data_IF_959704947211
#
_entry.id   IF_959704947211
#
_cell.length_a   1.000
_cell.length_b   1.000
_cell.length_c   1.000
_cell.angle_alpha   90.00
_cell.angle_beta   90.00
_cell.angle_gamma   90.00
#
_symmetry.space_group_name_H-M   'P 1'
#
loop_
_entity.id
_entity.type
_entity.pdbx_description
1 polymer ?
#
# COMPACT_ATOMS: atom_id res chain seq x y z
N UNK A 1 55.61 59.38 0.87
CA UNK A 1 55.00 59.41 2.19
C UNK A 1 53.95 58.34 2.59
N UNK A 2 54.31 57.46 3.22
CA UNK A 2 53.13 56.76 3.39
C UNK A 2 51.65 57.45 3.61
N UNK A 3 50.60 56.79 3.66
CA UNK A 3 49.19 57.44 3.80
C UNK A 3 48.73 56.69 4.87
N UNK A 4 48.07 57.40 6.18
CA UNK A 4 47.65 56.32 6.94
C UNK A 4 46.31 56.63 6.65
N UNK A 5 45.25 55.32 6.63
CA UNK A 5 44.04 55.72 6.82
C UNK A 5 43.42 54.94 7.26
N UNK A 6 42.58 55.30 8.13
CA UNK A 6 41.83 54.59 9.04
C UNK A 6 40.63 53.94 8.48
N UNK A 7 40.42 52.67 8.28
CA UNK A 7 39.35 52.27 8.15
C UNK A 7 38.52 51.91 9.30
N UNK A 8 37.13 52.04 8.31
CA UNK A 8 35.71 51.35 9.86
C UNK A 8 35.76 50.23 10.23
N UNK A 9 36.74 49.46 10.27
CA UNK A 9 37.33 48.63 11.53
C UNK A 9 37.82 48.97 12.60
N UNK A 10 38.37 50.15 12.39
CA UNK A 10 39.06 50.95 13.51
C UNK A 10 40.88 50.53 13.44
N UNK A 11 41.16 49.72 12.45
CA UNK A 11 42.47 49.74 12.01
C UNK A 11 43.34 50.67 11.41
N UNK A 12 44.55 51.36 12.21
CA UNK A 12 45.38 52.31 10.54
C UNK A 12 45.90 51.36 9.67
N UNK A 13 45.82 51.69 8.57
CA UNK A 13 46.81 50.89 7.76
C UNK A 13 47.66 51.97 6.72
N UNK A 14 48.67 51.52 6.55
CA UNK A 14 49.92 52.26 5.88
C UNK A 14 50.06 52.00 4.29
N UNK A 15 49.58 52.67 3.76
CA UNK A 15 49.26 52.44 2.44
C UNK A 15 50.50 53.79 1.55
N UNK A 16 51.02 52.50 0.62
CA UNK A 16 52.18 53.45 -0.47
C UNK A 16 51.41 54.54 -1.67
N UNK A 17 52.11 56.09 -1.48
CA UNK A 17 51.01 57.15 -2.57
C UNK A 17 51.08 56.62 -3.83
N UNK A 18 51.06 55.55 -4.58
CA UNK A 18 51.08 54.64 -5.57
C UNK A 18 49.81 54.14 -6.04
N UNK A 19 49.09 54.23 -5.04
CA UNK A 19 47.69 53.96 -4.93
C UNK A 19 46.78 54.92 -4.06
N UNK A 20 47.03 55.59 -4.60
CA UNK A 20 46.27 57.22 -4.22
C UNK A 20 45.02 57.21 -5.26
N UNK A 21 43.61 57.41 -5.12
CA UNK A 21 42.58 57.14 -5.26
C UNK A 21 41.73 56.24 -5.64
N UNK A 22 42.42 55.07 -5.71
CA UNK A 22 42.06 53.65 -5.79
C UNK A 22 41.32 52.97 -4.76
N UNK A 23 40.70 51.67 -5.19
CA UNK A 23 39.55 51.09 -3.82
C UNK A 23 40.73 49.44 -3.65
N UNK A 24 40.68 49.20 -2.32
CA UNK A 24 42.35 48.47 -1.83
C UNK A 24 41.05 47.67 -0.70
N UNK A 25 41.18 46.37 -0.71
CA UNK A 25 40.66 45.81 0.29
C UNK A 25 41.57 45.66 1.90
N UNK A 26 40.80 45.80 2.96
CA UNK A 26 41.12 46.32 4.30
C UNK A 26 41.43 44.57 4.98
N UNK A 27 42.83 44.46 4.80
CA UNK A 27 42.79 42.74 5.66
C UNK A 27 42.52 42.44 7.10
N UNK A 28 42.15 43.00 7.76
CA UNK A 28 41.15 43.18 8.74
C UNK A 28 39.65 43.04 8.82
N UNK A 29 38.99 43.21 7.85
CA UNK A 29 37.41 43.14 7.77
C UNK A 29 37.14 42.39 6.29
N UNK A 30 38.27 42.53 5.38
CA UNK A 30 37.50 42.18 3.89
C UNK A 30 37.01 43.65 3.09
N UNK A 31 36.52 44.85 3.39
CA UNK A 31 35.80 45.50 2.89
C UNK A 31 36.98 46.85 2.30
N UNK A 32 36.26 46.97 0.86
CA UNK A 32 36.94 47.99 -0.05
C UNK A 32 37.20 49.57 0.90
N UNK A 33 38.11 50.01 0.51
CA UNK A 33 38.71 51.50 1.22
C UNK A 33 38.89 52.21 0.14
N UNK A 34 38.57 53.51 -0.22
CA UNK A 34 39.09 54.41 -1.11
C UNK A 34 39.80 55.30 -0.60
N UNK A 35 41.10 55.28 -1.06
CA UNK A 35 42.45 55.82 -0.24
C UNK A 35 41.63 57.35 -0.56
N UNK A 36 41.84 58.39 -0.55
CA UNK A 36 41.55 59.70 -0.51
C UNK A 36 43.07 60.90 -0.86
N UNK A 37 43.04 61.12 -2.44
CA UNK A 37 44.12 61.60 -2.69
C UNK A 37 44.38 61.82 -3.90
N UNK A 38 44.04 62.97 -4.71
CA UNK A 38 43.71 63.21 -6.38
C UNK A 38 42.93 64.12 -6.62
N UNK A 39 43.33 65.34 -6.84
CA UNK A 39 42.36 66.60 -6.88
C UNK A 39 41.79 66.86 -8.22
N UNK A 40 40.63 67.67 -8.10
CA UNK A 40 39.56 68.03 -9.34
C UNK A 40 39.78 68.77 -10.19
N UNK A 41 38.93 69.02 -11.65
CA UNK A 41 38.66 70.52 -11.95
C UNK A 41 37.39 70.81 -11.15
N UNK A 42 37.00 72.32 -10.82
CA UNK A 42 35.78 72.89 -10.06
C UNK A 42 36.05 74.08 -11.56
N UNK A 43 34.85 74.36 -12.06
CA UNK A 43 33.83 75.34 -11.40
C UNK A 43 32.42 75.33 -11.69
N UNK A 44 31.25 75.35 -10.94
CA UNK A 44 30.46 76.52 -10.45
C UNK A 44 29.31 76.66 -10.87
N UNK A 45 28.08 77.40 -10.26
CA UNK A 45 26.81 76.78 -10.87
C UNK A 45 25.83 77.87 -10.80
N UNK A 46 24.74 77.42 -11.88
CA UNK A 46 23.41 78.05 -11.29
C UNK A 46 22.38 77.70 -11.68
N UNK A 47 21.30 77.67 -10.97
CA UNK A 47 19.71 77.08 -10.60
C UNK A 47 19.31 76.45 -11.84
N UNK A 48 18.49 75.42 -10.65
CA UNK A 48 17.01 75.06 -10.65
C UNK A 48 16.76 73.72 -11.90
N UNK A 49 16.20 72.68 -11.17
CA UNK A 49 15.79 71.58 -11.88
C UNK A 49 14.33 71.75 -13.27
N UNK A 50 13.97 71.24 -13.56
CA UNK A 50 13.94 69.62 -14.07
C UNK A 50 14.22 69.15 -15.61
N UNK A 51 14.53 67.99 -15.77
CA UNK A 51 14.35 66.68 -16.32
C UNK A 51 15.00 66.85 -18.11
N UNK A 52 15.73 65.90 -18.14
CA UNK A 52 15.89 65.60 -19.41
C UNK A 52 15.45 64.18 -20.23
N UNK A 53 14.93 63.70 -20.35
CA UNK A 53 14.99 62.52 -21.46
C UNK A 53 15.90 62.40 -21.91
N UNK A 54 16.62 61.29 -22.70
CA UNK A 54 16.10 60.73 -23.66
C UNK A 54 16.55 59.56 -23.66
N UNK A 55 15.92 58.54 -24.77
CA UNK A 55 16.17 58.04 -25.84
C UNK A 55 16.54 56.38 -25.87
N UNK A 56 14.99 55.81 -24.71
CA UNK A 56 14.64 54.66 -25.42
C UNK A 56 13.19 54.77 -25.20
N UNK A 57 12.49 55.26 -25.09
CA UNK A 57 10.96 55.31 -25.45
C UNK A 57 10.22 55.01 -26.60
N UNK A 58 10.93 55.39 -28.14
CA UNK A 58 9.95 55.09 -29.20
C UNK A 58 10.18 53.38 -29.54
N UNK A 59 11.57 53.30 -29.47
CA UNK A 59 11.06 51.53 -29.52
C UNK A 59 9.90 50.50 -28.19
N UNK A 60 9.61 50.82 -27.05
CA UNK A 60 9.48 50.95 -25.91
C UNK A 60 8.03 51.20 -26.14
N UNK A 61 7.19 52.35 -26.69
CA UNK A 61 6.07 52.81 -27.35
C UNK A 61 5.67 51.44 -28.02
N UNK A 62 6.24 51.00 -29.01
CA UNK A 62 5.97 50.49 -30.25
C UNK A 62 5.07 49.05 -29.30
N UNK A 63 6.80 48.51 -28.51
CA UNK A 63 6.45 47.63 -27.69
C UNK A 63 4.67 47.29 -27.02
N UNK A 64 4.99 48.33 -26.56
CA UNK A 64 3.44 48.57 -25.30
C UNK A 64 2.11 48.60 -26.46
N UNK A 65 1.90 48.84 -27.90
CA UNK A 65 0.96 49.23 -28.77
C UNK A 65 0.29 47.76 -29.03
N UNK A 66 1.45 46.90 -29.06
CA UNK A 66 1.09 45.45 -29.41
C UNK A 66 0.94 43.94 -28.37
N UNK A 67 0.17 44.69 -26.84
CA UNK A 67 0.39 43.91 -26.10
C UNK A 67 1.32 43.55 -25.10
N UNK A 68 2.83 43.43 -25.40
CA UNK A 68 3.51 42.82 -25.08
C UNK A 68 4.64 43.59 -23.57
N UNK A 69 3.48 43.71 -22.68
CA UNK A 69 3.90 44.19 -21.58
C UNK A 69 4.50 43.64 -20.79
N UNK A 70 4.01 42.15 -20.90
CA UNK A 70 4.55 40.98 -20.07
C UNK A 70 5.92 41.01 -20.02
N UNK A 71 6.37 42.21 -18.48
CA UNK A 71 7.30 42.10 -18.01
C UNK A 71 8.37 40.46 -17.28
N UNK A 72 9.06 39.80 -18.90
CA UNK A 72 9.97 38.60 -18.20
C UNK A 72 10.99 38.50 -17.42
N UNK A 73 11.01 38.89 -16.10
CA UNK A 73 11.61 39.55 -15.08
C UNK A 73 12.62 38.33 -14.71
N UNK A 74 11.98 36.84 -15.15
CA UNK A 74 13.04 35.76 -14.00
C UNK A 74 12.71 34.40 -15.38
N UNK A 75 13.59 33.50 -15.13
CA UNK A 75 13.52 32.11 -15.79
C UNK A 75 13.42 31.00 -14.47
N UNK A 76 12.84 30.03 -14.81
CA UNK A 76 12.38 29.42 -13.79
C UNK A 76 13.60 28.32 -13.34
N UNK A 77 14.71 28.01 -12.62
CA UNK A 77 15.84 26.95 -12.40
C UNK A 77 15.53 25.57 -12.80
N UNK A 78 14.55 24.88 -12.48
CA UNK A 78 14.33 23.80 -12.44
C UNK A 78 13.50 22.98 -14.07
N UNK A 79 13.05 23.88 -14.96
CA UNK A 79 12.48 23.80 -16.27
C UNK A 79 12.45 24.92 -17.33
N UNK A 80 13.14 25.80 -16.68
CA UNK A 80 13.50 27.21 -17.58
C UNK A 80 12.86 27.72 -18.56
N UNK A 81 11.15 27.74 -17.85
CA UNK A 81 10.32 28.50 -18.61
C UNK A 81 10.70 29.94 -18.13
N UNK A 82 10.14 31.04 -18.78
CA UNK A 82 9.70 32.21 -18.93
C UNK A 82 8.30 32.43 -16.89
N UNK A 83 8.90 33.36 -16.57
CA UNK A 83 8.07 33.48 -15.20
C UNK A 83 7.93 35.01 -14.86
N UNK A 84 6.71 35.66 -14.43
CA UNK A 84 6.24 36.97 -14.51
C UNK A 84 7.16 37.72 -13.00
N UNK A 85 7.72 38.67 -13.38
CA UNK A 85 7.60 39.46 -11.84
C UNK A 85 7.45 39.55 -10.85
N UNK A 86 7.86 39.00 -9.94
CA UNK A 86 7.23 38.57 -8.44
C UNK A 86 6.40 37.43 -8.22
N UNK A 87 6.46 36.67 -9.05
CA UNK A 87 5.89 35.04 -9.11
C UNK A 87 6.69 34.25 -8.14
N UNK A 88 6.52 33.84 -6.92
CA UNK A 88 7.34 32.79 -5.87
C UNK A 88 7.05 31.56 -6.52
N UNK A 89 5.99 30.75 -7.09
CA UNK A 89 5.74 29.34 -7.86
C UNK A 89 5.57 29.77 -9.48
N UNK A 90 6.19 28.29 -9.99
CA UNK A 90 6.15 28.24 -11.27
C UNK A 90 5.19 27.99 -11.61
N UNK A 91 4.31 28.13 -11.99
CA UNK A 91 2.93 27.97 -12.77
C UNK A 91 2.66 26.43 -13.65
N UNK A 92 4.11 26.07 -13.94
CA UNK A 92 4.47 25.34 -15.21
C UNK A 92 4.90 23.91 -14.59
N UNK A 93 5.57 24.06 -13.52
CA UNK A 93 6.43 22.42 -13.22
C UNK A 93 6.67 22.52 -11.72
N UNK A 94 5.91 23.59 -10.97
CA UNK A 94 5.86 23.15 -9.89
C UNK A 94 6.92 23.47 -8.62
N UNK A 95 7.50 24.40 -9.07
CA UNK A 95 8.81 24.70 -8.24
C UNK A 95 8.97 25.92 -7.50
N UNK A 96 8.69 26.06 -6.20
CA UNK A 96 8.72 27.20 -5.01
C UNK A 96 9.93 27.93 -5.30
N UNK A 97 10.41 29.01 -5.45
CA UNK A 97 11.73 29.69 -5.79
C UNK A 97 12.54 30.24 -4.35
N UNK A 98 11.34 30.48 -3.02
CA UNK A 98 11.97 30.55 -1.72
C UNK A 98 12.36 29.46 -1.24
N UNK A 99 11.64 27.69 -1.71
CA UNK A 99 12.34 27.05 -0.50
C UNK A 99 13.36 26.52 -1.00
N UNK A 100 13.39 26.49 -2.42
CA UNK A 100 14.01 25.82 -3.44
C UNK A 100 13.52 24.33 -3.71
N UNK A 101 12.63 24.13 -3.39
CA UNK A 101 12.03 22.37 -3.71
C UNK A 101 11.03 22.52 -4.34
N UNK A 102 10.86 21.08 -5.35
CA UNK A 102 9.83 21.02 -6.10
C UNK A 102 8.26 20.80 -5.35
N UNK A 103 7.51 21.50 -5.03
CA UNK A 103 6.33 20.79 -4.31
C UNK A 103 5.22 19.82 -5.01
N UNK A 104 5.83 18.72 -4.85
CA UNK A 104 4.90 17.72 -5.78
C UNK A 104 3.05 18.07 -5.46
N UNK A 105 2.53 18.32 -5.79
CA UNK A 105 0.98 18.75 -5.72
C UNK A 105 0.09 17.76 -6.36
N UNK A 106 -0.96 17.16 -5.42
CA UNK A 106 -1.58 16.15 -5.73
C UNK A 106 -1.72 15.82 -7.02
N UNK A 107 -1.32 14.95 -7.89
CA UNK A 107 -1.63 14.50 -9.07
C UNK A 107 -2.28 13.84 -9.51
N UNK A 108 -3.30 14.71 -10.20
CA UNK A 108 -4.76 14.27 -10.93
C UNK A 108 -4.80 13.31 -11.71
N UNK A 109 -5.18 12.20 -11.64
CA UNK A 109 -5.46 11.36 -12.74
C UNK A 109 -5.83 11.91 -14.24
N UNK A 110 -5.17 11.88 -15.24
CA UNK A 110 -5.95 12.44 -16.62
C UNK A 110 -4.53 13.97 -16.89
N UNK A 111 -4.08 14.85 -15.99
CA UNK A 111 -3.29 15.48 -16.53
C UNK A 111 -1.58 15.15 -16.06
N UNK A 112 -1.44 15.11 -15.13
CA UNK A 112 -0.04 14.68 -14.87
C UNK A 112 0.71 13.59 -14.77
N UNK A 113 -0.23 11.65 -14.94
CA UNK A 113 -0.21 11.06 -14.85
C UNK A 113 0.07 10.36 -16.46
N UNK A 114 0.62 9.92 -17.33
CA UNK A 114 1.05 9.70 -18.74
C UNK A 114 -0.32 8.51 -18.44
N UNK A 115 -0.88 8.33 -19.80
CA UNK A 115 -1.71 7.24 -20.01
C UNK A 115 -1.41 5.76 -20.16
N UNK A 116 -0.52 5.50 -20.70
CA UNK A 116 0.23 4.61 -20.09
C UNK A 116 0.75 3.96 -18.51
N UNK A 117 1.31 5.09 -17.59
CA UNK A 117 1.02 5.12 -16.03
C UNK A 117 0.31 4.51 -15.48
N UNK A 118 -1.67 5.48 -15.86
CA UNK A 118 -2.58 4.85 -15.59
C UNK A 118 -2.96 3.39 -15.83
N UNK A 119 -2.75 2.91 -17.16
CA UNK A 119 -3.05 1.69 -17.83
C UNK A 119 -1.91 0.62 -17.08
N UNK A 120 -1.08 0.75 -16.39
CA UNK A 120 -0.15 0.06 -15.33
C UNK A 120 -0.60 -0.16 -14.33
N UNK A 121 -1.26 1.19 -13.40
CA UNK A 121 -1.90 1.44 -12.02
C UNK A 121 -2.98 0.35 -12.27
N UNK A 122 -4.41 0.41 -13.45
CA UNK A 122 -5.12 -0.18 -13.49
C UNK A 122 -4.72 -1.58 -13.49
N UNK A 123 -4.33 -2.15 -14.44
CA UNK A 123 -3.65 -3.19 -14.70
C UNK A 123 -3.09 -4.13 -13.23
N UNK A 124 -2.43 -3.20 -12.09
CA UNK A 124 -2.15 -3.78 -10.73
C UNK A 124 -3.04 -3.79 -10.10
N UNK A 125 -4.39 -2.74 -10.25
CA UNK A 125 -5.62 -3.31 -9.45
C UNK A 125 -6.45 -4.11 -9.98
N UNK A 126 -6.30 -4.39 -10.99
CA UNK A 126 -7.33 -5.65 -11.64
C UNK A 126 -6.50 -7.34 -11.75
N UNK A 127 -5.20 -7.21 -11.49
CA UNK A 127 -4.52 -8.03 -11.03
C UNK A 127 -4.39 -8.74 -9.46
N UNK A 128 -4.63 -7.47 -9.06
CA UNK A 128 -4.59 -7.34 -7.31
C UNK A 128 -6.34 -8.03 -6.93
N UNK A 129 -7.44 -7.33 -7.82
CA UNK A 129 -9.17 -8.23 -7.43
C UNK A 129 -8.47 -9.77 -8.13
N UNK A 130 -8.48 -10.01 -9.06
CA UNK A 130 -8.40 -11.38 -9.74
C UNK A 130 -7.51 -12.23 -8.87
N UNK A 131 -6.42 -11.65 -8.02
CA UNK A 131 -5.93 -12.39 -6.77
C UNK A 131 -6.99 -12.94 -5.49
N UNK A 132 -7.34 -12.05 -5.30
CA UNK A 132 -8.70 -11.94 -3.99
C UNK A 132 -9.82 -12.85 -4.35
N UNK A 133 -9.58 -12.99 -5.76
CA UNK A 133 -11.16 -13.88 -6.25
C UNK A 133 -10.52 -15.16 -5.91
N UNK A 134 -9.53 -15.66 -6.49
CA UNK A 134 -8.52 -16.81 -6.29
C UNK A 134 -8.16 -17.43 -4.82
N UNK A 135 -7.99 -16.54 -4.43
CA UNK A 135 -8.18 -16.86 -2.87
C UNK A 135 -9.15 -16.99 -1.66
N UNK A 136 -10.51 -16.61 -2.47
CA UNK A 136 -11.58 -16.32 -2.02
C UNK A 136 -12.42 -17.97 -2.27
N UNK A 137 -11.96 -18.32 -3.41
CA UNK A 137 -12.46 -19.94 -3.95
C UNK A 137 -11.62 -20.84 -3.52
N UNK A 138 -10.19 -20.93 -3.54
CA UNK A 138 -9.58 -21.58 -2.71
C UNK A 138 -9.46 -21.72 -1.70
N UNK A 139 -10.29 -20.77 -0.85
CA UNK A 139 -10.72 -20.83 0.73
C UNK A 139 -11.48 -21.38 1.06
N UNK A 140 -12.78 -21.25 -0.18
CA UNK A 140 -13.97 -21.56 0.12
C UNK A 140 -14.32 -22.97 -0.69
N UNK A 141 -13.20 -23.69 -1.37
CA UNK A 141 -13.48 -24.41 -2.36
C UNK A 141 -12.19 -25.86 -1.31
N UNK A 142 -11.67 -25.05 -0.31
CA UNK A 142 -10.89 -26.48 0.17
C UNK A 142 -12.10 -27.54 1.01
N UNK A 143 -12.34 -28.88 -0.05
CA UNK A 143 -12.86 -30.11 0.75
C UNK A 143 -12.27 -30.05 2.06
N UNK A 144 -12.90 -30.21 2.87
CA UNK A 144 -12.17 -30.46 4.47
C UNK A 144 -11.77 -31.97 4.34
N UNK A 145 -10.54 -31.45 4.53
CA UNK A 145 -9.42 -33.08 5.08
C UNK A 145 -10.41 -33.82 5.18
N UNK A 146 -10.79 -34.10 6.26
CA UNK A 146 -11.76 -34.85 7.32
C UNK A 146 -12.93 -35.56 6.12
N UNK A 147 -13.48 -34.85 5.20
CA UNK A 147 -14.42 -35.55 3.88
C UNK A 147 -13.59 -35.96 2.95
N UNK A 148 -12.72 -35.63 2.70
CA UNK A 148 -11.54 -36.36 1.70
C UNK A 148 -11.23 -37.26 2.58
N UNK A 149 -10.72 -37.67 3.54
CA UNK A 149 -10.68 -38.85 4.90
C UNK A 149 -11.76 -40.08 4.43
N UNK A 150 -13.00 -39.15 4.84
CA UNK A 150 -14.27 -40.66 4.45
C UNK A 150 -14.19 -40.56 3.01
N UNK A 151 -14.32 -40.20 1.87
CA UNK A 151 -14.52 -40.73 0.76
C UNK A 151 -13.38 -41.65 0.31
N UNK A 152 -12.14 -41.18 0.65
CA UNK A 152 -10.63 -42.33 0.69
C UNK A 152 -11.05 -43.54 1.00
N UNK A 153 -11.84 -43.47 2.47
CA UNK A 153 -11.80 -44.59 3.18
C UNK A 153 -13.30 -45.14 2.92
N UNK A 154 -13.98 -44.61 2.43
CA UNK A 154 -15.59 -45.15 1.49
C UNK A 154 -14.68 -46.10 0.34
N UNK A 155 -13.85 -45.33 -0.60
CA UNK A 155 -13.32 -46.18 -1.85
C UNK A 155 -12.71 -47.35 -1.42
N UNK A 156 -11.94 -47.15 -0.34
CA UNK A 156 -10.90 -48.05 0.05
C UNK A 156 -11.87 -49.67 0.87
N UNK A 157 -12.49 -49.23 1.46
CA UNK A 157 -13.82 -49.71 2.37
C UNK A 157 -14.75 -51.05 1.12
N UNK A 158 -15.00 -50.41 0.21
CA UNK A 158 -15.41 -51.00 -1.14
C UNK A 158 -14.73 -51.43 -1.88
N UNK A 159 -13.33 -51.39 -1.65
CA UNK A 159 -12.36 -51.90 -3.06
C UNK A 159 -12.24 -53.53 -2.39
N UNK A 160 -12.45 -53.42 -1.00
CA UNK A 160 -11.60 -54.63 0.18
C UNK A 160 -13.03 -55.63 0.28
N UNK A 161 -14.09 -54.80 0.37
CA UNK A 161 -15.16 -56.05 -0.09
C UNK A 161 -15.87 -56.70 -1.15
N UNK A 162 -15.22 -56.13 -2.09
CA UNK A 162 -15.58 -56.48 -3.69
C UNK A 162 -14.54 -57.54 -3.99
N UNK A 163 -13.23 -57.83 -3.46
CA UNK A 163 -11.87 -58.23 -3.13
C UNK A 163 -12.35 -59.73 -2.48
N UNK A 164 -13.13 -59.17 -1.20
CA UNK A 164 -13.32 -60.16 -0.28
C UNK A 164 -15.09 -61.01 -1.03
N UNK A 165 -16.03 -60.13 -1.66
CA UNK A 165 -16.77 -61.39 -1.97
C UNK A 165 -16.32 -62.11 -3.22
N UNK A 166 -15.32 -61.66 -3.83
CA UNK A 166 -14.86 -61.88 -5.43
C UNK A 166 -14.45 -63.25 -4.49
N UNK A 167 -13.04 -63.79 -3.75
CA UNK A 167 -12.93 -64.68 -3.02
C UNK A 167 -13.76 -65.79 -2.43
N UNK A 168 -14.29 -65.32 -1.38
CA UNK A 168 -15.67 -66.11 -1.11
C UNK A 168 -16.07 -66.57 -2.14
N UNK A 169 -16.87 -65.77 -3.54
CA UNK A 169 -17.16 -66.82 -4.30
C UNK A 169 -16.60 -67.99 -4.76
N UNK A 170 -15.25 -67.21 -4.90
CA UNK A 170 -14.46 -68.97 -5.32
C UNK A 170 -14.20 -70.06 -4.27
N UNK A 171 -14.77 -69.96 -3.26
CA UNK A 171 -14.79 -70.95 -1.49
C UNK A 171 -15.88 -71.78 -2.14
N UNK A 172 -15.66 -72.95 -2.15
CA UNK A 172 -16.88 -73.57 -2.74
C UNK A 172 -17.48 -74.61 -1.73
N UNK A 173 -16.40 -74.28 -0.52
CA UNK A 173 -16.68 -74.98 0.95
C UNK A 173 -17.05 -73.98 1.95
N UNK A 174 -17.92 -74.39 2.72
CA UNK A 174 -18.56 -74.23 4.45
C UNK A 174 -18.81 -72.83 4.32
N UNK A 175 -20.04 -72.80 5.54
CA UNK A 175 -21.39 -71.84 5.83
C UNK A 175 -20.74 -70.32 6.54
N UNK A 176 -20.22 -69.58 5.68
CA UNK A 176 -19.73 -68.29 5.67
C UNK A 176 -21.01 -67.76 5.71
N UNK A 177 -22.01 -67.19 6.71
CA UNK A 177 -22.83 -66.12 6.49
C UNK A 177 -22.70 -64.82 6.30
N UNK A 178 -21.79 -64.55 5.14
CA UNK A 178 -20.96 -63.12 5.06
C UNK A 178 -22.14 -62.68 4.01
N UNK A 179 -23.03 -61.59 4.83
CA UNK A 179 -23.71 -60.41 4.16
C UNK A 179 -23.28 -59.57 3.74
N UNK A 180 -22.55 -59.54 2.25
CA UNK A 180 -22.03 -58.39 2.07
C UNK A 180 -22.45 -57.18 1.24
N UNK A 181 -23.88 -57.08 2.04
CA UNK A 181 -24.53 -55.81 1.66
C UNK A 181 -24.74 -55.55 3.06
N UNK A 182 -25.24 -56.02 4.02
CA UNK A 182 -24.62 -55.56 5.71
C UNK A 182 -23.81 -55.03 6.14
N UNK A 183 -22.49 -56.02 5.59
CA UNK A 183 -21.18 -55.17 5.91
C UNK A 183 -20.89 -54.13 5.66
N UNK A 184 -20.71 -53.91 4.36
CA UNK A 184 -20.99 -52.86 3.43
C UNK A 184 -21.75 -51.13 4.01
N UNK A 185 -23.07 -51.96 4.77
CA UNK A 185 -23.63 -50.69 5.48
C UNK A 185 -23.29 -50.38 6.63
N UNK A 186 -23.17 -51.76 7.83
CA UNK A 186 -22.44 -51.13 8.85
C UNK A 186 -21.09 -50.65 9.19
N UNK A 187 -20.34 -50.71 7.80
CA UNK A 187 -18.82 -50.40 7.81
C UNK A 187 -19.29 -48.90 7.30
N UNK A 188 -20.12 -48.56 6.86
CA UNK A 188 -20.05 -46.65 5.86
C UNK A 188 -20.74 -46.26 7.19
N UNK A 189 -21.79 -47.04 7.65
CA UNK A 189 -22.58 -46.11 8.71
C UNK A 189 -21.56 -45.63 10.25
N UNK A 190 -20.71 -46.89 10.48
CA UNK A 190 -19.58 -46.50 11.21
C UNK A 190 -18.87 -45.20 11.30
N UNK A 191 -18.22 -45.39 9.89
CA UNK A 191 -17.71 -44.23 9.38
C UNK A 191 -18.00 -42.93 9.33
N UNK A 192 -19.09 -42.76 8.78
CA UNK A 192 -20.39 -41.15 9.04
C UNK A 192 -20.09 -41.22 10.74
N UNK A 193 -20.34 -42.07 11.21
CA UNK A 193 -20.77 -41.93 12.84
C UNK A 193 -19.44 -41.51 13.57
N UNK A 194 -18.39 -41.85 13.24
CA UNK A 194 -16.98 -41.73 13.91
C UNK A 194 -16.63 -40.07 13.24
N UNK A 195 -16.66 -39.37 11.97
CA UNK A 195 -16.58 -38.36 11.42
C UNK A 195 -18.07 -37.76 12.31
N UNK A 196 -19.00 -37.60 12.51
CA UNK A 196 -20.22 -37.50 13.24
C UNK A 196 -19.74 -36.71 14.42
N UNK A 197 -18.94 -37.73 15.46
CA UNK A 197 -18.34 -37.37 16.48
C UNK A 197 -17.14 -36.26 16.46
N UNK A 198 -16.60 -36.30 15.28
CA UNK A 198 -15.06 -35.61 15.29
C UNK A 198 -16.12 -34.26 15.00
N UNK A 199 -16.88 -34.14 14.35
CA UNK A 199 -17.90 -32.73 14.11
C UNK A 199 -18.06 -32.30 15.26
N UNK A 200 -18.24 -32.82 16.39
CA UNK A 200 -19.18 -32.77 17.69
C UNK A 200 -18.05 -32.05 18.48
N UNK A 201 -16.82 -32.92 18.30
CA UNK A 201 -15.27 -32.52 18.94
C UNK A 201 -14.96 -30.59 18.56
N UNK A 202 -14.68 -30.90 17.50
CA UNK A 202 -14.09 -28.87 16.93
C UNK A 202 -15.38 -28.23 17.69
N UNK A 203 -16.66 -28.49 17.98
CA UNK A 203 -17.51 -27.61 18.43
C UNK A 203 -16.68 -27.22 19.71
N UNK A 204 -16.30 -28.69 20.67
CA UNK A 204 -16.12 -28.74 21.82
C UNK A 204 -14.74 -27.77 21.86
N UNK A 205 -13.38 -28.22 20.96
CA UNK A 205 -12.47 -27.38 21.10
C UNK A 205 -12.67 -25.69 20.40
N UNK A 206 -13.55 -25.14 19.94
CA UNK A 206 -14.27 -23.75 20.12
C UNK A 206 -14.54 -23.32 21.24
N UNK A 207 -15.21 -24.39 22.06
CA UNK A 207 -16.18 -24.17 23.42
C UNK A 207 -14.70 -23.69 24.35
N UNK A 208 -14.11 -24.74 24.23
CA UNK A 208 -12.36 -24.41 24.96
C UNK A 208 -11.74 -23.49 24.84
N UNK A 209 -11.67 -22.83 23.42
CA UNK A 209 -10.73 -21.31 23.27
C UNK A 209 -11.18 -20.50 23.69
N UNK A 210 -12.80 -20.38 23.64
CA UNK A 210 -13.13 -19.65 24.77
C UNK A 210 -13.10 -19.40 26.63
N UNK A 211 -13.45 -20.42 26.37
CA UNK A 211 -13.34 -20.77 28.36
C UNK A 211 -13.55 -22.35 28.58
N UNK A 212 -12.55 -22.06 29.53
CA UNK A 212 -12.98 -23.71 30.42
C UNK A 212 -13.47 -24.52 30.28
N UNK A 213 -14.51 -23.53 31.43
CA UNK A 213 -16.06 -24.06 31.71
C UNK A 213 -16.96 -24.11 30.85
N UNK A 214 -16.85 -23.26 29.73
CA UNK A 214 -17.74 -23.44 28.48
C UNK A 214 -17.21 -24.92 27.92
N UNK A 215 -15.95 -25.09 28.11
CA UNK A 215 -15.80 -26.30 27.35
C UNK A 215 -16.02 -27.68 27.58
N UNK A 216 -16.06 -27.48 28.89
CA UNK A 216 -16.44 -28.43 30.16
C UNK A 216 -18.18 -29.13 29.33
N UNK A 217 -18.93 -27.93 29.59
CA UNK A 217 -20.71 -27.65 29.60
C UNK A 217 -20.58 -28.26 28.00
N UNK A 218 -19.70 -28.14 27.06
CA UNK A 218 -20.02 -28.33 25.58
C UNK A 218 -19.97 -29.90 25.37
N UNK A 219 -19.58 -30.70 25.94
CA UNK A 219 -19.24 -32.00 26.20
C UNK A 219 -20.95 -32.66 26.23
N UNK A 220 -21.52 -31.51 27.24
CA UNK A 220 -23.24 -32.19 27.08
C UNK A 220 -23.47 -31.94 25.99
N UNK A 221 -24.29 -32.81 25.13
CA UNK A 221 -24.94 -31.86 23.56
C UNK A 221 -26.05 -31.33 23.97
N UNK A 222 -27.14 -31.22 24.48
CA UNK A 222 -27.77 -29.87 24.54
C UNK A 222 -27.08 -28.59 24.86
N UNK A 223 -25.75 -28.26 25.96
CA UNK A 223 -25.24 -27.29 26.15
C UNK A 223 -24.06 -26.88 24.53
N UNK A 224 -23.66 -27.94 23.90
CA UNK A 224 -23.17 -27.56 22.12
C UNK A 224 -24.02 -27.25 21.40
N UNK A 225 -25.30 -27.31 21.68
CA UNK A 225 -26.49 -26.83 20.99
C UNK A 225 -26.65 -25.39 21.38
N UNK A 226 -26.73 -24.92 22.16
CA UNK A 226 -27.07 -23.90 23.09
C UNK A 226 -25.82 -23.25 22.39
N UNK A 227 -24.61 -23.50 22.44
CA UNK A 227 -23.77 -22.57 22.46
C UNK A 227 -23.06 -22.28 21.08
N UNK A 228 -23.48 -23.47 20.07
CA UNK A 228 -23.79 -22.79 18.64
C UNK A 228 -24.74 -21.74 18.34
N UNK A 229 -25.82 -22.06 18.77
CA UNK A 229 -27.13 -21.14 18.45
C UNK A 229 -26.50 -19.32 19.30
N UNK A 230 -25.73 -19.46 19.85
CA UNK A 230 -24.82 -18.56 20.74
C UNK A 230 -24.13 -17.76 20.03
N UNK A 231 -23.27 -18.43 19.43
CA UNK A 231 -22.12 -18.25 18.34
C UNK A 231 -22.27 -18.25 16.91
N UNK A 232 -23.41 -18.18 16.51
CA UNK A 232 -24.30 -18.70 15.51
C UNK A 232 -23.75 -18.56 13.95
N UNK A 233 -22.57 -17.64 13.32
CA UNK A 233 -21.91 -17.84 12.31
C UNK A 233 -20.56 -18.99 11.83
N UNK A 234 -19.81 -19.23 12.90
CA UNK A 234 -18.95 -20.37 13.50
C UNK A 234 -18.98 -21.55 13.42
N UNK A 235 -20.10 -21.51 13.81
CA UNK A 235 -20.20 -22.84 14.68
C UNK A 235 -21.31 -23.84 14.35
N UNK A 236 -22.16 -23.03 13.32
CA UNK A 236 -22.88 -23.88 12.77
C UNK A 236 -23.00 -24.58 11.47
N UNK A 237 -21.79 -24.53 11.01
CA UNK A 237 -21.27 -25.60 9.93
C UNK A 237 -21.04 -26.80 10.21
N UNK A 238 -20.31 -26.41 11.47
CA UNK A 238 -20.31 -27.66 12.09
C UNK A 238 -21.27 -28.87 12.75
N UNK A 239 -22.56 -27.87 13.40
CA UNK A 239 -24.10 -28.68 14.17
C UNK A 239 -24.35 -29.28 13.12
N UNK A 240 -24.67 -28.65 11.52
CA UNK A 240 -25.30 -29.08 10.74
C UNK A 240 -24.33 -30.42 9.79
N UNK A 241 -23.20 -30.47 10.00
CA UNK A 241 -22.49 -31.79 9.88
C UNK A 241 -22.44 -32.46 10.67
N UNK A 242 -22.87 -32.06 12.33
CA UNK A 242 -22.85 -33.13 13.33
C UNK A 242 -24.18 -34.12 13.01
N UNK A 243 -25.50 -33.34 12.82
CA UNK A 243 -26.66 -34.44 13.04
C UNK A 243 -27.04 -34.47 11.44
N UNK A 244 -26.17 -33.87 10.37
CA UNK A 244 -26.69 -34.96 9.14
C UNK A 244 -25.99 -36.15 9.02
N UNK A 245 -24.08 -36.19 9.32
CA UNK A 245 -23.52 -37.51 9.77
C UNK A 245 -24.18 -38.71 10.88
N UNK A 246 -24.85 -38.22 11.53
CA UNK A 246 -24.83 -38.67 12.73
C UNK A 246 -25.81 -39.59 12.34
N UNK A 247 -27.16 -38.88 11.77
CA UNK A 247 -28.32 -39.26 10.92
C UNK A 247 -27.90 -40.24 10.21
N UNK A 248 -27.01 -40.26 9.17
CA UNK A 248 -26.93 -41.06 7.98
C UNK A 248 -26.08 -42.05 8.96
N UNK A 249 -24.99 -42.21 9.93
CA UNK A 249 -24.72 -43.19 10.35
C UNK A 249 -25.00 -44.26 11.22
N UNK A 250 -26.19 -43.31 11.83
CA UNK A 250 -26.81 -44.45 12.56
C UNK A 250 -28.33 -45.32 11.49
N UNK A 251 -28.84 -44.64 10.48
CA UNK A 251 -29.66 -45.09 9.47
C UNK A 251 -29.06 -45.93 8.63
N UNK A 252 -28.13 -46.12 8.34
CA UNK A 252 -27.13 -47.16 8.32
C UNK A 252 -26.64 -47.99 8.46
N UNK A 253 -25.59 -47.89 9.72
CA UNK A 253 -26.15 -48.80 10.73
C UNK A 253 -27.25 -49.96 10.98
N UNK A 254 -28.13 -49.42 11.04
CA UNK A 254 -29.71 -50.21 11.19
C UNK A 254 -30.13 -50.49 10.21
N UNK A 255 -30.14 -50.23 9.05
CA UNK A 255 -30.40 -51.12 8.01
C UNK A 255 -29.36 -52.00 7.46
N UNK A 256 -27.96 -52.01 8.25
CA UNK A 256 -27.16 -53.12 7.64
C UNK A 256 -26.72 -54.35 8.67
N UNK A 257 -27.99 -53.62 9.99
CA UNK A 257 -27.74 -54.72 10.95
C UNK A 257 -29.71 -55.83 10.58
N UNK A 258 -30.12 -55.26 10.05
CA UNK A 258 -31.57 -55.67 9.35
C UNK A 258 -31.65 -56.83 8.15
N UNK A 259 -30.14 -56.64 7.56
CA UNK A 259 -30.20 -57.86 6.67
C UNK A 259 -29.27 -58.80 7.07
#
# INVERSE_FOLDING_TARGET
>A
MPIQVKCQCGKALNIPDTMAGKAVKCPGCATTVRVPGGAPPAAQPTAARPAAAPENSRMDDLFNEEGFSAQVAQVCPACRVEMTAGSVFCTKCGFHKEQGVRMEAHKTAGVDISHGTLALMKAKADMAKAKKLDDAVLAGAGMPWWMLALVLFMLMSGLCIAVLAVNASRRIDETISFNPMGTFLILAGSAFTTFGIGAYGMIVIHAFKEEMKKGFLAILPPYAIYHVFKNGKATWKFLAGCIVMLGVGISLIVAGGNQ
#
